data_IF_234547445157
#
_entry.id   IF_234547445157
#
_cell.length_a   1.000
_cell.length_b   1.000
_cell.length_c   1.000
_cell.angle_alpha   90.00
_cell.angle_beta   90.00
_cell.angle_gamma   90.00
#
_symmetry.space_group_name_H-M   'P 1'
#
loop_
_entity.id
_entity.type
_entity.pdbx_description
1 polymer ?
#
# COMPACT_ATOMS: atom_id res chain seq x y z
N UNK A 1 -42.03 25.61 -15.66
CA UNK A 1 -41.27 25.31 -16.81
C UNK A 1 -40.45 26.82 -16.67
N UNK A 2 -38.77 26.47 -16.38
CA UNK A 2 -37.68 27.21 -16.44
C UNK A 2 -36.47 26.53 -16.24
N UNK A 3 -35.86 26.54 -17.51
CA UNK A 3 -34.53 25.65 -17.68
C UNK A 3 -33.15 26.53 -16.57
N UNK A 4 -32.62 25.49 -16.63
CA UNK A 4 -30.97 25.91 -15.39
C UNK A 4 -30.31 26.76 -16.61
N UNK A 5 -29.32 27.78 -16.39
CA UNK A 5 -28.78 28.05 -17.55
C UNK A 5 -26.87 27.44 -17.07
N UNK A 6 -26.37 27.58 -18.23
CA UNK A 6 -25.46 26.25 -19.04
C UNK A 6 -24.11 27.25 -18.37
N UNK A 7 -23.37 26.04 -18.06
CA UNK A 7 -21.73 26.50 -17.75
C UNK A 7 -21.03 26.02 -19.04
N UNK A 8 -19.89 27.04 -18.72
CA UNK A 8 -19.27 27.24 -19.90
C UNK A 8 -18.14 26.62 -19.68
N UNK A 9 -18.24 25.19 -21.13
CA UNK A 9 -17.08 24.53 -20.93
C UNK A 9 -15.37 25.75 -21.21
N UNK A 10 -14.20 25.54 -21.63
CA UNK A 10 -12.68 25.34 -21.79
C UNK A 10 -12.07 24.29 -22.16
N UNK A 11 -11.68 24.36 -23.26
CA UNK A 11 -10.74 23.30 -23.77
C UNK A 11 -9.53 24.35 -24.18
N UNK A 12 -8.51 24.03 -24.36
CA UNK A 12 -7.49 24.83 -25.27
C UNK A 12 -6.54 23.73 -25.81
N UNK A 13 -6.73 23.78 -27.00
CA UNK A 13 -5.55 22.54 -28.04
C UNK A 13 -4.97 23.53 -29.41
N UNK A 14 -3.97 23.32 -29.28
CA UNK A 14 -3.15 23.48 -30.66
C UNK A 14 -2.88 24.76 -31.02
N UNK A 15 -1.70 25.77 -30.88
CA UNK A 15 -0.58 25.66 -32.22
C UNK A 15 0.17 25.93 -31.88
N UNK A 16 1.32 25.42 -32.55
CA UNK A 16 3.14 26.13 -32.77
C UNK A 16 2.97 26.67 -34.47
N UNK A 17 3.77 27.08 -35.45
CA UNK A 17 5.50 26.18 -35.09
C UNK A 17 6.62 27.44 -34.95
N UNK A 18 7.63 27.67 -34.66
CA UNK A 18 8.52 28.05 -35.86
C UNK A 18 10.12 27.08 -35.18
N UNK A 19 10.94 27.14 -36.51
CA UNK A 19 12.65 27.27 -36.35
C UNK A 19 13.06 27.87 -37.03
N UNK A 20 14.23 27.97 -37.43
CA UNK A 20 15.20 27.65 -38.02
C UNK A 20 16.49 27.03 -37.87
N UNK A 21 17.34 26.88 -38.83
CA UNK A 21 18.55 26.25 -38.64
C UNK A 21 20.05 27.45 -38.44
N UNK A 22 20.75 26.39 -38.57
CA UNK A 22 22.56 27.07 -39.08
C UNK A 22 23.16 27.31 -37.73
N UNK A 23 24.81 26.93 -38.04
CA UNK A 23 25.02 25.77 -38.48
C UNK A 23 26.65 25.30 -37.58
N UNK A 24 27.39 24.73 -38.37
CA UNK A 24 29.04 24.19 -38.68
C UNK A 24 29.46 25.37 -37.47
N UNK A 25 30.62 24.21 -37.60
CA UNK A 25 31.93 24.38 -37.86
C UNK A 25 32.73 22.66 -36.82
N UNK A 26 33.68 22.65 -38.02
CA UNK A 26 35.24 21.31 -37.74
C UNK A 26 36.12 21.74 -37.03
N UNK A 27 37.19 20.43 -37.24
CA UNK A 27 38.46 20.52 -36.75
C UNK A 27 38.89 19.88 -35.30
N UNK A 28 38.94 18.63 -35.38
CA UNK A 28 40.58 18.01 -34.99
C UNK A 28 41.53 19.01 -34.47
N UNK A 29 42.78 18.42 -33.86
CA UNK A 29 43.47 17.06 -34.34
C UNK A 29 44.08 16.21 -32.73
N UNK A 30 44.87 15.10 -33.31
CA UNK A 30 45.64 14.88 -32.37
C UNK A 30 47.62 15.22 -31.73
N UNK A 31 48.25 15.12 -31.40
CA UNK A 31 48.84 13.85 -31.25
C UNK A 31 50.01 14.40 -29.81
N UNK A 32 49.99 12.80 -29.04
CA UNK A 32 51.08 12.59 -28.40
C UNK A 32 51.51 13.62 -27.35
N UNK A 33 52.64 13.09 -26.08
CA UNK A 33 52.64 11.79 -25.78
C UNK A 33 53.71 11.48 -24.54
N UNK A 34 54.38 10.69 -24.37
CA UNK A 34 56.01 10.43 -24.02
C UNK A 34 55.52 10.88 -22.24
N UNK A 35 56.41 10.58 -20.93
CA UNK A 35 57.80 9.36 -20.71
C UNK A 35 56.92 9.41 -19.30
N UNK A 36 57.39 8.55 -18.30
CA UNK A 36 58.37 6.64 -18.38
C UNK A 36 58.39 6.62 -17.54
N UNK A 37 58.94 5.20 -16.86
CA UNK A 37 59.31 4.01 -15.83
C UNK A 37 58.77 4.57 -14.85
N UNK A 38 59.17 2.92 -13.73
CA UNK A 38 59.78 1.49 -13.80
C UNK A 38 59.46 1.17 -12.75
N UNK A 39 59.18 -0.30 -12.70
CA UNK A 39 60.09 -1.41 -12.36
C UNK A 39 59.59 -2.59 -12.45
N UNK A 40 60.57 -3.01 -13.12
CA UNK A 40 60.25 -4.67 -13.73
C UNK A 40 61.44 -5.62 -12.78
N UNK A 41 60.63 -6.65 -12.20
CA UNK A 41 61.21 -8.19 -11.58
C UNK A 41 61.27 -9.08 -12.32
N UNK A 42 62.43 -9.89 -13.22
CA UNK A 42 62.43 -10.94 -13.97
C UNK A 42 62.44 -12.21 -12.78
N UNK A 43 61.13 -13.21 -13.75
CA UNK A 43 61.76 -14.79 -13.04
C UNK A 43 61.21 -15.46 -14.90
N UNK A 44 62.48 -16.10 -14.92
CA UNK A 44 62.35 -16.83 -16.15
C UNK A 44 61.41 -17.95 -16.24
N UNK A 45 60.64 -18.46 -17.31
CA UNK A 45 59.89 -19.48 -17.92
C UNK A 45 60.83 -20.80 -17.85
N UNK A 46 60.66 -22.08 -17.41
CA UNK A 46 61.01 -23.13 -17.70
C UNK A 46 60.27 -24.31 -18.19
N UNK A 47 60.32 -23.84 -19.84
CA UNK A 47 59.13 -25.39 -20.34
C UNK A 47 58.98 -26.45 -19.35
N UNK A 48 57.49 -27.36 -19.28
CA UNK A 48 57.51 -28.59 -18.75
C UNK A 48 57.52 -29.86 -19.79
N UNK A 49 58.36 -30.33 -20.04
CA UNK A 49 58.68 -31.17 -20.65
C UNK A 49 57.11 -32.34 -19.97
N UNK A 50 57.11 -33.32 -21.53
CA UNK A 50 55.85 -34.14 -21.66
C UNK A 50 55.32 -35.37 -20.23
N UNK A 51 56.06 -35.51 -19.30
CA UNK A 51 56.30 -36.03 -18.19
C UNK A 51 55.51 -35.32 -16.79
N UNK A 52 54.79 -34.51 -17.18
CA UNK A 52 53.67 -33.55 -15.58
C UNK A 52 52.54 -33.76 -15.45
N UNK A 53 51.25 -33.82 -17.46
CA UNK A 53 50.47 -34.37 -16.99
C UNK A 53 49.57 -35.25 -16.85
N UNK A 54 50.67 -36.57 -16.68
CA UNK A 54 50.04 -37.64 -15.41
C UNK A 54 49.55 -37.22 -14.64
N UNK A 55 50.97 -36.74 -13.91
CA UNK A 55 50.68 -36.37 -12.04
C UNK A 55 49.87 -35.39 -11.57
N UNK A 56 49.54 -34.08 -12.80
CA UNK A 56 48.35 -33.56 -12.47
C UNK A 56 47.10 -33.74 -12.13
N UNK A 57 46.59 -35.30 -13.16
CA UNK A 57 45.60 -35.69 -13.15
C UNK A 57 45.40 -37.09 -11.99
N UNK A 58 46.94 -37.39 -11.23
CA UNK A 58 46.49 -38.03 -10.13
C UNK A 58 45.91 -37.08 -9.05
N UNK A 59 46.73 -36.13 -9.40
CA UNK A 59 46.69 -34.85 -8.03
C UNK A 59 44.81 -34.58 -7.69
N UNK A 60 44.76 -34.26 -8.90
CA UNK A 60 43.09 -33.88 -9.59
C UNK A 60 42.29 -35.07 -8.96
N UNK A 61 42.91 -36.40 -9.39
CA UNK A 61 41.76 -37.41 -8.95
C UNK A 61 41.56 -37.62 -7.19
N UNK A 62 43.04 -37.63 -6.77
CA UNK A 62 43.00 -37.60 -4.91
C UNK A 62 42.16 -36.04 -4.56
N UNK A 63 42.16 -34.91 -4.83
CA UNK A 63 40.62 -34.13 -4.43
C UNK A 63 39.49 -34.82 -4.60
N UNK A 64 39.22 -36.21 -5.53
CA UNK A 64 37.84 -36.83 -5.90
C UNK A 64 37.67 -38.35 -4.66
N UNK A 65 37.71 -37.47 -3.35
CA UNK A 65 37.41 -38.76 -2.54
C UNK A 65 35.62 -38.68 -2.71
N UNK A 66 35.69 -39.67 -1.86
CA UNK A 66 33.94 -40.61 -2.09
C UNK A 66 32.86 -39.04 -1.68
N UNK A 67 32.24 -37.78 -2.81
CA UNK A 67 31.40 -36.51 -2.42
C UNK A 67 30.88 -36.76 -1.40
N UNK A 68 31.10 -36.61 -0.64
CA UNK A 68 30.51 -36.20 0.57
C UNK A 68 29.53 -35.58 1.15
N UNK A 69 28.36 -36.56 1.22
CA UNK A 69 27.16 -36.37 1.62
C UNK A 69 26.95 -35.49 2.87
N UNK A 70 27.25 -34.09 3.31
CA UNK A 70 27.48 -33.56 4.33
C UNK A 70 26.13 -33.81 5.37
N UNK A 71 25.44 -33.60 4.30
CA UNK A 71 23.86 -33.03 4.81
C UNK A 71 22.96 -33.91 5.55
N UNK A 72 23.36 -35.25 5.34
CA UNK A 72 22.71 -36.92 5.45
C UNK A 72 23.76 -37.31 6.24
N UNK A 73 24.52 -36.65 6.98
CA UNK A 73 25.73 -37.33 7.85
C UNK A 73 25.80 -36.37 9.72
N UNK A 74 24.98 -35.09 9.36
CA UNK A 74 24.53 -34.17 10.13
C UNK A 74 23.47 -34.67 11.20
N UNK A 75 22.99 -34.26 12.13
CA UNK A 75 22.05 -33.84 13.16
C UNK A 75 20.78 -33.38 12.22
N UNK A 76 19.49 -33.69 12.86
CA UNK A 76 18.00 -33.15 11.76
C UNK A 76 18.27 -31.76 11.89
N UNK A 77 18.22 -31.17 13.06
CA UNK A 77 17.93 -29.35 13.05
C UNK A 77 19.50 -28.58 12.48
N UNK A 78 20.86 -29.45 12.54
CA UNK A 78 22.24 -28.61 11.74
C UNK A 78 21.46 -28.73 10.45
N UNK A 79 21.16 -30.25 10.12
CA UNK A 79 20.85 -29.79 8.17
C UNK A 79 20.00 -29.36 8.09
N UNK A 80 18.53 -29.11 9.01
CA UNK A 80 17.63 -28.13 8.53
C UNK A 80 18.23 -26.55 9.12
N UNK A 81 18.78 -26.32 9.95
CA UNK A 81 19.40 -24.56 10.06
C UNK A 81 20.68 -24.49 8.69
N UNK A 82 21.28 -25.28 8.28
CA UNK A 82 21.71 -25.06 7.19
C UNK A 82 20.98 -24.67 6.15
N UNK A 83 19.98 -25.28 5.65
CA UNK A 83 18.85 -24.88 4.37
C UNK A 83 18.11 -23.88 4.96
N UNK A 84 18.20 -22.65 6.05
CA UNK A 84 17.67 -21.51 6.56
C UNK A 84 18.38 -20.45 5.57
N UNK A 85 19.46 -20.59 5.40
CA UNK A 85 20.28 -19.95 4.77
C UNK A 85 20.07 -19.90 2.67
N UNK A 86 19.24 -20.96 2.42
CA UNK A 86 19.45 -21.14 1.15
C UNK A 86 18.03 -20.49 0.67
N UNK A 87 18.33 -19.99 -0.87
CA UNK A 87 17.15 -19.00 -1.20
C UNK A 87 15.93 -20.26 -1.27
N UNK A 88 14.71 -19.47 -1.59
CA UNK A 88 13.76 -20.44 -2.22
C UNK A 88 13.94 -20.91 -3.98
N UNK A 89 14.60 -20.25 -4.73
CA UNK A 89 15.38 -20.79 -5.53
C UNK A 89 15.95 -22.28 -5.86
N UNK A 90 16.94 -22.09 -4.84
CA UNK A 90 17.58 -23.21 -4.78
C UNK A 90 17.20 -24.03 -3.91
N UNK A 91 16.36 -24.17 -3.21
CA UNK A 91 15.60 -24.66 -2.57
C UNK A 91 15.08 -25.97 -2.98
N UNK A 92 14.30 -25.57 -4.08
CA UNK A 92 13.60 -26.48 -5.34
C UNK A 92 14.81 -27.42 -5.79
N UNK A 93 15.68 -26.60 -5.90
CA UNK A 93 17.23 -27.75 -6.51
C UNK A 93 17.43 -29.14 -5.37
N UNK A 94 17.88 -28.69 -4.34
CA UNK A 94 18.04 -29.16 -3.20
C UNK A 94 17.23 -30.61 -2.79
N UNK A 95 15.77 -30.20 -2.95
CA UNK A 95 14.85 -30.75 -2.98
C UNK A 95 14.66 -31.90 -4.16
N UNK A 96 15.99 -32.14 -5.24
CA UNK A 96 15.51 -32.93 -5.99
C UNK A 96 17.26 -33.50 -5.93
N UNK A 97 18.27 -33.65 -4.93
CA UNK A 97 19.55 -34.19 -4.57
C UNK A 97 18.95 -35.63 -4.16
N UNK A 98 18.45 -36.03 -3.44
CA UNK A 98 18.21 -37.28 -2.74
C UNK A 98 16.75 -37.17 -1.84
N UNK A 99 16.32 -38.49 -1.65
CA UNK A 99 15.27 -38.49 -0.80
C UNK A 99 15.51 -38.19 1.04
N UNK A 100 16.54 -37.85 1.28
CA UNK A 100 17.14 -36.92 3.09
C UNK A 100 17.02 -35.89 2.55
N UNK A 101 17.56 -35.41 1.68
CA UNK A 101 17.84 -33.63 1.15
C UNK A 101 16.34 -33.35 0.78
N UNK A 102 15.55 -33.97 0.22
CA UNK A 102 13.79 -33.79 -0.23
C UNK A 102 13.63 -33.68 1.26
N UNK A 103 13.56 -34.58 2.11
CA UNK A 103 12.79 -34.60 3.65
C UNK A 103 13.61 -32.97 4.19
N UNK A 104 14.49 -32.73 4.53
CA UNK A 104 15.03 -31.17 5.00
C UNK A 104 14.41 -29.98 4.47
N UNK A 105 14.81 -30.46 2.62
CA UNK A 105 14.11 -29.54 2.16
C UNK A 105 12.55 -29.51 2.42
N UNK A 106 11.47 -29.93 3.00
CA UNK A 106 10.26 -29.88 3.60
C UNK A 106 10.10 -29.77 4.23
N UNK A 107 11.19 -29.46 5.10
CA UNK A 107 10.57 -29.09 7.02
C UNK A 107 10.00 -27.58 6.76
N UNK A 108 9.32 -27.66 7.75
CA UNK A 108 8.08 -26.33 7.55
C UNK A 108 8.74 -25.32 8.05
N UNK A 109 9.68 -25.48 8.84
CA UNK A 109 10.62 -23.80 9.88
C UNK A 109 11.65 -23.43 8.49
N UNK A 110 12.12 -24.20 7.55
CA UNK A 110 12.94 -23.55 6.38
C UNK A 110 12.05 -22.96 5.39
N UNK A 111 10.84 -23.33 5.10
CA UNK A 111 10.14 -22.80 4.56
C UNK A 111 9.19 -21.36 5.17
N UNK A 112 9.15 -21.13 6.44
CA UNK A 112 8.72 -20.04 7.42
C UNK A 112 9.63 -18.98 7.29
N UNK A 113 10.98 -19.48 7.77
CA UNK A 113 12.23 -19.04 7.23
C UNK A 113 12.56 -18.28 5.79
N UNK A 114 11.90 -18.71 4.74
CA UNK A 114 11.57 -18.30 3.28
C UNK A 114 10.87 -17.21 3.44
N UNK A 115 9.72 -17.73 4.04
CA UNK A 115 8.76 -16.63 3.71
C UNK A 115 8.81 -15.41 4.55
N UNK A 116 9.34 -15.23 5.88
CA UNK A 116 8.81 -14.34 6.87
C UNK A 116 10.60 -13.39 6.81
N UNK A 117 11.99 -14.35 6.37
CA UNK A 117 12.77 -13.37 6.49
C UNK A 117 13.42 -12.94 5.23
N UNK A 118 13.36 -14.26 4.59
CA UNK A 118 14.07 -13.82 3.21
C UNK A 118 13.35 -13.19 2.23
N UNK A 119 12.09 -13.05 2.16
CA UNK A 119 10.96 -12.80 1.11
C UNK A 119 10.30 -11.22 1.76
N UNK A 120 10.48 -11.50 3.03
CA UNK A 120 9.59 -10.37 4.31
C UNK A 120 8.55 -9.87 4.08
N UNK A 121 7.50 -11.47 3.26
CA UNK A 121 6.28 -11.53 3.15
C UNK A 121 5.71 -11.33 4.87
N UNK A 122 3.96 -11.01 5.09
CA UNK A 122 4.14 -11.10 6.37
C UNK A 122 2.43 -11.54 6.21
N UNK A 123 2.17 -12.00 7.25
CA UNK A 123 1.25 -12.76 7.74
C UNK A 123 -0.07 -11.66 8.51
N UNK A 124 -0.69 -11.54 8.09
CA UNK A 124 -2.01 -10.31 8.92
C UNK A 124 -3.14 -11.74 9.74
N UNK A 125 -2.77 -11.60 10.98
CA UNK A 125 -3.51 -12.67 11.77
C UNK A 125 -5.05 -12.00 11.85
N UNK A 126 -6.17 -12.34 12.02
CA UNK A 126 -7.38 -11.59 12.65
C UNK A 126 -7.24 -11.51 13.76
N UNK A 127 -7.79 -10.15 13.75
CA UNK A 127 -7.63 -9.20 15.38
C UNK A 127 -9.15 -9.68 15.54
N UNK A 128 -9.06 -9.93 17.11
CA UNK A 128 -10.03 -9.86 17.80
C UNK A 128 -10.71 -8.62 18.08
N UNK A 129 -12.61 -8.42 17.50
CA UNK A 129 -12.64 -6.80 18.41
C UNK A 129 -12.54 -6.85 19.57
N UNK A 130 -11.72 -5.51 20.23
CA UNK A 130 -11.88 -5.32 21.53
C UNK A 130 -13.78 -4.44 21.50
N UNK A 131 -14.16 -4.81 22.62
CA UNK A 131 -15.45 -3.84 23.01
C UNK A 131 -15.40 -2.73 23.17
N UNK A 132 -16.02 -2.05 22.63
CA UNK A 132 -16.12 -0.44 23.10
C UNK A 132 -17.08 -0.01 24.00
N UNK A 133 -17.10 1.01 25.14
CA UNK A 133 -17.93 1.30 25.88
C UNK A 133 -19.08 1.36 25.24
N UNK A 134 -20.22 1.46 25.36
CA UNK A 134 -21.56 1.65 24.50
C UNK A 134 -21.97 2.86 24.43
N UNK A 135 -22.35 4.29 23.76
CA UNK A 135 -22.95 4.69 23.41
C UNK A 135 -23.47 5.56 25.17
N UNK A 136 -23.03 6.51 25.47
CA UNK A 136 -23.51 7.51 26.71
C UNK A 136 -24.36 7.74 26.99
N UNK A 137 -25.15 8.61 25.86
CA UNK A 137 -26.32 8.30 25.50
C UNK A 137 -28.04 7.47 25.50
N UNK A 138 -26.94 6.48 25.29
CA UNK A 138 -28.60 5.08 25.29
C UNK A 138 -28.88 4.96 26.91
N UNK A 139 -30.24 4.52 26.93
CA UNK A 139 -30.65 4.33 28.04
C UNK A 139 -29.85 2.78 28.80
N UNK A 140 -29.43 2.85 30.43
CA UNK A 140 -29.22 1.49 30.90
C UNK A 140 -29.30 0.23 30.47
N UNK A 141 -30.50 -0.34 29.70
CA UNK A 141 -31.42 -0.73 29.39
C UNK A 141 -30.37 -1.60 28.05
N UNK A 142 -30.49 -0.56 27.25
CA UNK A 142 -30.14 -0.62 25.80
C UNK A 142 -28.68 -1.02 25.67
N UNK A 143 -27.92 0.16 26.94
CA UNK A 143 -26.57 -0.31 26.83
C UNK A 143 -26.06 -2.15 27.33
N UNK A 144 -27.20 -2.34 28.19
CA UNK A 144 -27.05 -3.75 28.85
C UNK A 144 -27.02 -4.47 27.94
N UNK A 145 -28.15 -4.29 26.68
CA UNK A 145 -28.15 -5.27 25.65
C UNK A 145 -26.93 -5.32 24.98
N UNK A 146 -26.88 -4.10 24.11
CA UNK A 146 -25.89 -3.77 23.30
C UNK A 146 -24.51 -4.47 23.99
N UNK A 147 -24.00 -4.25 25.24
CA UNK A 147 -23.10 -5.25 25.91
C UNK A 147 -22.95 -6.28 25.58
N UNK A 148 -24.44 -7.08 25.63
CA UNK A 148 -24.47 -8.41 25.91
C UNK A 148 -24.69 -9.43 24.75
N UNK A 149 -24.63 -8.76 23.58
CA UNK A 149 -25.24 -8.92 22.31
C UNK A 149 -23.27 -8.43 21.38
N UNK A 150 -22.87 -7.35 22.05
CA UNK A 150 -21.20 -7.34 21.40
C UNK A 150 -20.49 -8.75 22.25
N UNK A 151 -20.33 -9.07 23.52
CA UNK A 151 -19.93 -10.10 24.50
C UNK A 151 -20.32 -11.57 23.42
N UNK A 152 -21.57 -12.08 23.00
CA UNK A 152 -21.79 -12.98 22.01
C UNK A 152 -21.33 -12.76 20.96
N UNK A 153 -21.07 -12.04 19.99
CA UNK A 153 -20.06 -12.04 18.66
C UNK A 153 -18.93 -12.20 18.91
N UNK A 154 -18.48 -11.19 19.72
CA UNK A 154 -17.11 -11.52 20.40
C UNK A 154 -17.03 -13.08 20.97
N UNK A 155 -16.85 -13.62 21.12
CA UNK A 155 -17.40 -15.33 21.68
C UNK A 155 -16.72 -15.99 20.68
N UNK A 156 -18.08 -16.14 19.84
CA UNK A 156 -18.05 -16.59 18.31
C UNK A 156 -16.79 -16.37 17.66
N UNK A 157 -16.11 -15.15 17.49
CA UNK A 157 -15.76 -14.59 16.86
C UNK A 157 -13.96 -15.37 17.51
N UNK A 158 -13.85 -15.38 18.48
CA UNK A 158 -12.77 -15.98 19.32
C UNK A 158 -12.44 -17.56 19.22
N UNK A 159 -13.84 -18.09 18.85
CA UNK A 159 -13.29 -19.53 19.16
C UNK A 159 -13.43 -19.83 17.54
N UNK A 160 -13.80 -19.24 16.18
CA UNK A 160 -13.56 -19.34 15.06
C UNK A 160 -11.85 -18.76 14.37
N UNK A 161 -11.42 -18.22 15.40
CA UNK A 161 -9.72 -17.73 15.18
C UNK A 161 -9.44 -18.96 16.13
N UNK A 162 -9.56 -18.91 17.00
CA UNK A 162 -8.36 -20.54 17.84
C UNK A 162 -8.57 -21.94 17.19
N UNK A 163 -9.77 -21.84 16.19
CA UNK A 163 -10.00 -22.69 15.30
C UNK A 163 -8.93 -22.87 14.01
N UNK A 164 -9.37 -21.51 13.83
CA UNK A 164 -7.93 -21.27 12.58
C UNK A 164 -6.80 -21.34 13.08
N UNK A 165 -6.12 -20.56 14.18
CA UNK A 165 -4.87 -20.56 14.54
C UNK A 165 -4.24 -22.55 14.87
N UNK A 166 -5.31 -23.19 15.24
CA UNK A 166 -4.62 -24.47 15.59
C UNK A 166 -4.45 -25.33 14.34
N UNK A 167 -5.01 -24.91 13.04
CA UNK A 167 -4.99 -25.13 11.89
C UNK A 167 -2.98 -25.66 11.48
N UNK A 168 -2.21 -26.26 11.17
CA UNK A 168 -0.74 -26.48 10.77
C UNK A 168 -0.52 -26.02 9.24
N UNK A 169 -0.11 -24.46 9.07
CA UNK A 169 0.14 -23.63 8.38
C UNK A 169 1.21 -24.39 7.95
N UNK A 170 0.74 -24.81 6.14
CA UNK A 170 1.95 -25.15 5.17
C UNK A 170 2.67 -24.04 4.57
N UNK A 171 3.98 -23.52 5.15
CA UNK A 171 4.52 -22.64 4.91
C UNK A 171 5.15 -22.74 3.43
N UNK A 172 5.19 -23.95 2.75
CA UNK A 172 6.03 -24.54 1.57
C UNK A 172 4.59 -23.88 0.01
N UNK A 173 3.27 -23.88 0.83
CA UNK A 173 2.46 -23.94 0.08
C UNK A 173 1.88 -22.19 -0.08
N UNK A 174 2.25 -21.59 0.95
CA UNK A 174 2.18 -20.19 1.47
C UNK A 174 3.12 -19.72 0.70
N UNK A 175 4.09 -20.20 -0.04
CA UNK A 175 5.54 -19.31 -0.25
C UNK A 175 5.26 -19.79 -2.26
N UNK A 176 4.49 -20.87 -2.64
CA UNK A 176 4.00 -21.12 -4.23
C UNK A 176 3.14 -20.13 -4.81
N UNK A 177 1.84 -19.88 -3.45
CA UNK A 177 0.69 -19.18 -4.06
C UNK A 177 1.02 -17.69 -3.84
N UNK A 178 2.33 -17.36 -3.14
CA UNK A 178 2.79 -15.84 -2.72
C UNK A 178 2.92 -15.67 -4.19
N UNK A 179 4.05 -16.51 -4.40
CA UNK A 179 5.20 -16.86 -5.60
C UNK A 179 4.33 -16.79 -7.19
N UNK A 180 3.20 -17.41 -7.09
CA UNK A 180 2.27 -17.49 -8.55
C UNK A 180 1.26 -15.79 -8.31
N UNK A 181 1.01 -15.31 -7.03
CA UNK A 181 0.29 -14.30 -7.23
C UNK A 181 0.74 -13.10 -7.67
N UNK A 182 2.82 -13.10 -7.68
CA UNK A 182 3.65 -11.88 -7.86
C UNK A 182 3.89 -11.97 -9.38
N UNK A 183 3.80 -13.59 -10.31
CA UNK A 183 3.54 -13.66 -11.26
C UNK A 183 2.48 -13.36 -12.21
N UNK A 184 1.92 -13.59 -11.80
CA UNK A 184 -0.05 -13.08 -11.77
C UNK A 184 -0.33 -11.81 -12.41
N UNK A 185 0.59 -10.56 -11.36
CA UNK A 185 0.35 -9.28 -11.52
C UNK A 185 1.11 -8.69 -12.27
N UNK A 186 2.06 -9.27 -12.90
CA UNK A 186 3.04 -9.15 -14.11
C UNK A 186 2.88 -9.78 -15.40
N UNK A 187 2.23 -11.15 -15.01
CA UNK A 187 2.00 -11.59 -16.68
C UNK A 187 0.51 -12.00 -17.06
N UNK A 188 -0.55 -12.30 -16.01
CA UNK A 188 -2.30 -12.38 -16.61
C UNK A 188 -2.70 -10.90 -16.53
N UNK A 189 -3.75 -10.88 -17.59
CA UNK A 189 -4.48 -9.87 -17.41
C UNK A 189 -5.52 -10.03 -16.24
N UNK A 190 -5.97 -8.96 -15.66
CA UNK A 190 -6.92 -9.43 -14.47
C UNK A 190 -8.44 -9.58 -15.10
N UNK A 191 -8.94 -9.85 -14.10
CA UNK A 191 -10.30 -10.77 -13.91
C UNK A 191 -10.99 -9.10 -13.52
N UNK A 192 -11.75 -8.52 -14.80
CA UNK A 192 -12.78 -7.83 -14.01
C UNK A 192 -13.66 -7.77 -13.33
N UNK A 193 -14.52 -7.71 -12.52
CA UNK A 193 -16.25 -7.85 -11.91
C UNK A 193 -16.60 -7.23 -11.12
N UNK A 194 -18.00 -6.64 -11.21
CA UNK A 194 -18.77 -5.42 -11.03
C UNK A 194 -19.56 -5.42 -10.10
N UNK A 195 -19.97 -4.91 -8.87
CA UNK A 195 -20.47 -4.79 -7.70
C UNK A 195 -21.65 -3.07 -8.15
N UNK A 196 -22.83 -3.72 -8.15
CA UNK A 196 -24.45 -2.67 -8.51
C UNK A 196 -24.97 -2.58 -7.21
N UNK A 197 -25.02 -1.74 -6.64
CA UNK A 197 -26.24 -1.68 -5.56
C UNK A 197 -26.13 -0.07 -4.94
N UNK A 198 -25.33 1.00 -5.39
CA UNK A 198 -25.46 2.31 -5.08
C UNK A 198 -26.24 2.88 -6.02
N UNK A 199 -26.76 3.88 -5.99
CA UNK A 199 -27.63 4.28 -6.51
C UNK A 199 -26.93 5.96 -7.20
N UNK A 200 -25.66 6.11 -6.58
CA UNK A 200 -24.97 7.20 -7.03
C UNK A 200 -23.75 6.75 -7.23
N UNK A 201 -22.38 7.47 -7.72
CA UNK A 201 -21.03 7.46 -7.78
C UNK A 201 -19.99 6.86 -6.13
N UNK A 202 -19.57 6.18 -5.92
CA UNK A 202 -19.11 5.87 -4.94
C UNK A 202 -18.08 6.64 -4.83
N UNK A 203 -17.58 7.23 -3.59
CA UNK A 203 -16.38 8.10 -3.77
C UNK A 203 -15.46 7.63 -2.49
N UNK A 204 -15.73 6.75 -1.76
CA UNK A 204 -14.55 5.82 -1.01
C UNK A 204 -14.75 4.55 -0.70
N UNK A 205 -13.52 3.43 -0.62
CA UNK A 205 -13.68 1.99 -0.37
C UNK A 205 -12.55 1.61 0.50
N UNK A 206 -12.73 0.94 1.12
CA UNK A 206 -12.16 -0.03 2.47
C UNK A 206 -12.65 -1.46 1.81
N UNK A 207 -11.74 -2.61 2.11
CA UNK A 207 -11.68 -3.70 2.14
C UNK A 207 -10.85 -4.40 3.32
N UNK A 208 -11.46 -5.45 3.62
CA UNK A 208 -10.56 -6.44 4.63
C UNK A 208 -10.64 -8.23 3.99
N UNK A 209 -10.50 -9.09 4.10
CA UNK A 209 -10.03 -10.23 4.48
C UNK A 209 -11.62 -11.14 4.02
N UNK A 210 -12.94 -9.84 4.51
CA UNK A 210 -14.13 -10.60 5.09
C UNK A 210 -15.09 -9.99 3.69
N UNK A 211 -15.24 -8.56 4.00
CA UNK A 211 -15.89 -7.50 3.69
C UNK A 211 -15.42 -6.35 2.78
N UNK A 212 -16.22 -5.42 1.98
CA UNK A 212 -15.69 -4.48 1.76
C UNK A 212 -16.99 -3.37 2.13
N UNK A 213 -17.02 -2.29 2.22
CA UNK A 213 -16.95 -1.23 2.79
C UNK A 213 -16.84 0.03 1.80
N UNK A 214 -17.99 0.65 1.09
CA UNK A 214 -18.49 1.52 0.32
C UNK A 214 -19.04 2.91 0.62
N UNK A 215 -18.75 4.11 0.28
CA UNK A 215 -19.63 5.39 0.46
C UNK A 215 -19.75 5.95 -0.72
N UNK A 216 -20.82 6.59 -1.08
CA UNK A 216 -21.53 7.01 -2.02
C UNK A 216 -22.05 8.28 -2.24
N UNK A 217 -21.89 9.10 -3.24
CA UNK A 217 -22.79 10.36 -3.30
C UNK A 217 -24.18 9.79 -2.96
N UNK A 218 -25.01 8.80 -2.94
CA UNK A 218 -26.58 8.37 -2.45
C UNK A 218 -26.84 8.45 -1.01
N UNK A 219 -25.58 9.42 0.04
CA UNK A 219 -26.02 9.68 0.84
C UNK A 219 -25.78 7.78 2.09
N UNK A 220 -25.48 7.32 1.21
CA UNK A 220 -25.37 5.41 2.07
C UNK A 220 -23.74 5.45 2.04
N UNK A 221 -23.69 4.01 3.02
CA UNK A 221 -22.64 3.31 3.12
C UNK A 221 -23.20 2.08 2.79
N UNK A 222 -22.43 1.26 2.09
CA UNK A 222 -22.65 -0.45 1.68
C UNK A 222 -21.91 -1.40 1.99
N UNK A 223 -22.00 -2.10 3.01
CA UNK A 223 -21.38 -3.26 3.07
C UNK A 223 -21.68 -4.76 2.45
N UNK A 224 -20.30 -5.54 1.68
CA UNK A 224 -20.25 -6.39 0.77
C UNK A 224 -19.65 -7.25 1.33
N UNK A 225 -20.15 -8.71 1.59
CA UNK A 225 -19.25 -9.93 1.62
C UNK A 225 -18.33 -10.09 0.25
N UNK A 226 -17.01 -10.32 0.62
CA UNK A 226 -15.37 -10.15 -0.52
C UNK A 226 -15.73 -11.73 -1.31
N UNK A 227 -16.31 -12.46 -0.46
CA UNK A 227 -16.55 -13.96 -1.01
C UNK A 227 -17.71 -14.16 -2.15
N UNK A 228 -18.45 -13.80 -1.76
CA UNK A 228 -20.20 -14.25 -2.80
C UNK A 228 -20.71 -12.87 -3.59
N UNK A 229 -19.90 -11.50 -2.89
CA UNK A 229 -19.88 -10.15 -3.58
C UNK A 229 -21.33 -9.64 -3.56
N UNK A 230 -21.99 -9.90 -2.53
CA UNK A 230 -23.19 -9.70 -2.28
C UNK A 230 -23.15 -8.59 -0.74
N UNK A 231 -24.59 -7.73 -1.22
CA UNK A 231 -24.75 -6.19 -0.17
C UNK A 231 -25.47 -7.10 1.17
N UNK A 232 -24.45 -7.21 2.08
CA UNK A 232 -24.85 -7.77 3.97
C UNK A 232 -25.66 -6.55 3.89
N UNK A 233 -25.23 -5.14 4.41
CA UNK A 233 -26.21 -4.27 4.87
C UNK A 233 -26.06 -3.16 3.99
N UNK A 234 -27.01 -1.95 3.80
CA UNK A 234 -26.87 -0.49 3.18
C UNK A 234 -27.25 0.35 4.68
N UNK A 235 -26.02 1.22 5.21
CA UNK A 235 -26.55 1.81 6.36
C UNK A 235 -26.55 3.36 5.59
N UNK A 236 -28.07 3.62 5.72
CA UNK A 236 -28.70 4.35 5.78
C UNK A 236 -29.28 5.52 6.53
N UNK A 237 -29.99 6.98 7.13
CA UNK A 237 -30.06 7.73 8.01
C UNK A 237 -28.86 8.52 8.71
N UNK A 238 -27.60 7.93 8.32
CA UNK A 238 -26.79 8.69 8.90
C UNK A 238 -26.39 9.19 8.88
N UNK A 239 -25.58 9.86 7.44
CA UNK A 239 -25.42 11.23 6.64
C UNK A 239 -26.44 11.69 6.34
N UNK A 240 -26.78 12.71 6.15
CA UNK A 240 -27.33 13.86 4.96
C UNK A 240 -27.14 14.09 3.68
N UNK A 241 -25.94 13.94 3.65
CA UNK A 241 -25.07 14.24 2.00
C UNK A 241 -24.09 13.21 1.89
N UNK A 242 -23.50 13.03 0.96
CA UNK A 242 -22.73 12.38 -0.19
C UNK A 242 -21.60 11.86 1.11
N UNK A 243 -21.08 10.77 1.48
CA UNK A 243 -20.19 9.75 2.15
C UNK A 243 -18.99 10.35 0.95
N UNK A 244 -17.75 10.78 1.74
CA UNK A 244 -16.76 11.29 0.74
C UNK A 244 -15.79 10.65 1.04
N UNK A 245 -15.28 10.00 2.44
CA UNK A 245 -14.42 9.21 2.70
C UNK A 245 -14.88 8.09 4.16
N UNK A 246 -14.00 7.12 4.20
CA UNK A 246 -14.02 6.27 5.13
C UNK A 246 -13.00 5.98 5.52
N UNK A 247 -12.82 5.33 6.54
CA UNK A 247 -11.72 4.22 6.94
C UNK A 247 -12.48 3.53 8.38
N UNK A 248 -12.24 2.10 8.28
CA UNK A 248 -12.47 1.30 9.36
C UNK A 248 -11.38 0.02 9.81
N UNK A 249 -11.48 -0.13 11.22
CA UNK A 249 -10.74 -1.25 11.66
C UNK A 249 -11.71 -2.59 12.42
N UNK A 250 -11.24 -3.48 12.61
CA UNK A 250 -12.05 -4.54 13.29
C UNK A 250 -13.27 -4.23 14.30
N UNK A 251 -13.17 -2.54 15.05
CA UNK A 251 -14.28 -2.44 15.82
C UNK A 251 -14.73 -0.80 15.53
N UNK A 252 -14.62 -0.01 14.96
CA UNK A 252 -14.90 0.86 14.47
C UNK A 252 -14.78 1.33 13.19
N UNK A 253 -16.16 1.97 12.56
CA UNK A 253 -15.77 2.48 11.19
C UNK A 253 -15.89 4.30 11.68
N UNK A 254 -15.19 5.13 10.61
CA UNK A 254 -15.23 6.53 10.97
C UNK A 254 -15.63 6.89 9.54
N UNK A 255 -16.60 8.16 9.24
CA UNK A 255 -17.13 8.33 8.32
C UNK A 255 -17.15 9.49 8.02
N UNK A 256 -16.76 10.32 6.85
CA UNK A 256 -16.67 11.65 6.44
C UNK A 256 -17.42 12.21 5.63
N UNK A 257 -18.70 13.09 5.68
CA UNK A 257 -19.55 13.35 4.43
C UNK A 257 -19.21 15.39 4.15
N UNK A 258 -20.14 15.05 2.77
CA UNK A 258 -19.90 17.03 2.61
C UNK A 258 -21.16 17.53 3.46
N UNK A 259 -22.04 16.38 4.74
CA UNK A 259 -22.74 17.40 5.60
C UNK A 259 -22.04 17.71 7.30
N UNK A 260 -20.74 17.91 6.45
CA UNK A 260 -19.90 18.61 7.26
C UNK A 260 -19.23 17.83 8.75
N UNK A 261 -19.89 17.06 8.99
CA UNK A 261 -19.76 15.91 10.14
C UNK A 261 -18.79 14.58 9.67
N UNK A 262 -18.66 13.72 11.15
CA UNK A 262 -17.50 13.24 11.04
C UNK A 262 -18.98 12.24 11.79
N UNK A 263 -19.21 10.48 11.27
CA UNK A 263 -19.68 9.67 12.26
C UNK A 263 -18.55 8.25 12.63
N UNK A 264 -18.92 8.19 13.69
CA UNK A 264 -18.25 7.07 14.46
C UNK A 264 -18.96 6.08 14.38
N UNK A 265 -18.60 4.58 14.07
CA UNK A 265 -20.03 3.91 14.10
C UNK A 265 -19.09 2.45 14.42
N UNK A 266 -20.41 1.59 15.50
CA UNK A 266 -19.50 0.01 15.85
C UNK A 266 -19.37 -1.03 14.55
N UNK A 267 -18.76 -1.47 14.46
CA UNK A 267 -18.64 -2.42 13.47
C UNK A 267 -19.14 -4.02 13.70
N UNK A 268 -19.42 -4.26 14.78
CA UNK A 268 -20.44 -5.32 14.99
C UNK A 268 -21.89 -5.10 14.90
N UNK A 269 -22.30 -4.02 15.13
CA UNK A 269 -23.57 -3.87 15.32
C UNK A 269 -23.99 -3.01 14.10
N UNK A 270 -23.21 -2.18 13.47
CA UNK A 270 -23.17 -1.50 12.61
C UNK A 270 -24.07 -0.20 12.71
N UNK A 271 -24.11 0.34 14.06
CA UNK A 271 -25.10 1.57 14.49
C UNK A 271 -23.84 2.72 14.68
N UNK A 272 -24.19 3.88 14.34
CA UNK A 272 -23.67 5.27 14.75
C UNK A 272 -23.39 5.20 16.60
N UNK A 273 -22.17 5.49 16.88
CA UNK A 273 -22.13 5.73 18.18
C UNK A 273 -21.89 7.16 18.10
N UNK A 274 -21.37 8.05 17.48
CA UNK A 274 -21.44 9.40 17.69
C UNK A 274 -21.15 10.54 16.79
N UNK A 275 -21.51 11.71 16.51
CA UNK A 275 -21.60 12.44 15.66
C UNK A 275 -20.39 13.63 16.08
N UNK A 276 -19.12 13.52 15.14
CA UNK A 276 -18.27 14.24 15.54
C UNK A 276 -18.32 15.63 14.83
N UNK A 277 -18.46 17.05 15.49
CA UNK A 277 -19.38 18.10 15.49
C UNK A 277 -18.02 18.93 15.44
N UNK A 278 -17.02 20.00 14.05
CA UNK A 278 -16.73 20.88 14.19
C UNK A 278 -15.78 21.66 12.84
N UNK A 279 -16.01 20.94 12.04
CA UNK A 279 -15.82 21.44 10.70
C UNK A 279 -16.88 22.22 10.35
N UNK A 280 -16.30 23.52 9.42
CA UNK A 280 -17.18 24.20 8.61
C UNK A 280 -17.54 23.77 7.41
N UNK A 281 -16.67 23.18 6.64
CA UNK A 281 -17.49 22.35 5.06
C UNK A 281 -16.96 20.99 5.39
N UNK A 282 -17.41 20.23 4.12
CA UNK A 282 -17.45 19.01 4.14
C UNK A 282 -15.74 18.23 3.99
N UNK A 283 -16.01 17.25 4.86
CA UNK A 283 -15.16 16.31 5.69
C UNK A 283 -14.70 15.53 4.44
N UNK A 284 -13.22 15.67 3.70
CA UNK A 284 -12.63 15.34 2.29
C UNK A 284 -12.21 14.18 3.13
N UNK A 285 -11.57 13.54 4.15
CA UNK A 285 -10.76 12.36 4.62
C UNK A 285 -10.44 12.36 5.63
N UNK A 286 -10.37 11.30 5.95
CA UNK A 286 -10.50 10.60 7.68
C UNK A 286 -9.14 9.36 7.89
N UNK A 287 -8.37 9.60 8.88
CA UNK A 287 -7.13 8.71 8.97
C UNK A 287 -7.01 8.13 10.78
N UNK A 288 -7.31 7.03 10.68
CA UNK A 288 -7.40 7.13 12.50
C UNK A 288 -6.61 5.71 13.06
N UNK A 289 -6.09 5.68 14.57
CA UNK A 289 -5.63 5.04 15.08
C UNK A 289 -5.79 4.50 16.45
N UNK A 290 -5.46 3.56 17.14
CA UNK A 290 -5.78 3.49 18.61
C UNK A 290 -5.51 3.91 19.55
N UNK A 291 -5.46 5.90 19.24
CA UNK A 291 -5.36 6.74 20.27
C UNK A 291 -5.92 8.04 19.44
N UNK A 292 -6.22 8.13 17.91
CA UNK A 292 -6.39 9.26 17.14
C UNK A 292 -7.51 8.80 16.69
N UNK A 293 -8.41 9.92 16.29
CA UNK A 293 -9.03 10.38 14.40
C UNK A 293 -8.70 11.48 14.51
N UNK A 294 -8.07 11.73 12.99
CA UNK A 294 -7.76 12.97 12.40
C UNK A 294 -9.18 12.99 11.43
N UNK A 295 -9.25 14.15 11.32
CA UNK A 295 -10.07 14.33 9.93
C UNK A 295 -9.17 15.78 9.17
N UNK A 296 -9.71 15.90 7.71
CA UNK A 296 -9.51 17.26 6.87
C UNK A 296 -10.63 17.47 6.21
N UNK A 297 -11.12 18.68 5.94
CA UNK A 297 -12.08 19.34 5.12
C UNK A 297 -11.73 20.14 4.02
N UNK A 298 -12.82 20.76 3.27
CA UNK A 298 -12.54 21.71 2.69
C UNK A 298 -12.36 23.27 3.08
N UNK A 299 -12.88 22.84 4.48
CA UNK A 299 -12.79 24.57 5.63
C UNK A 299 -10.86 24.96 5.27
N UNK A 300 -10.06 23.48 5.32
CA UNK A 300 -8.58 24.08 5.27
C UNK A 300 -8.17 24.02 6.55
N UNK A 301 -8.71 23.03 7.78
CA UNK A 301 -8.34 22.81 8.75
C UNK A 301 -8.21 20.84 8.49
N UNK A 302 -7.10 20.78 9.60
CA UNK A 302 -7.04 19.33 10.08
C UNK A 302 -7.90 18.98 11.30
N UNK A 303 -8.73 18.37 11.92
CA UNK A 303 -9.03 18.32 13.24
C UNK A 303 -8.71 16.47 13.87
N UNK A 304 -8.39 16.79 15.19
CA UNK A 304 -7.43 16.01 15.76
C UNK A 304 -8.69 15.58 17.03
N UNK A 305 -9.08 13.99 17.04
CA UNK A 305 -9.85 13.82 18.04
C UNK A 305 -9.52 12.62 18.86
N UNK A 306 -9.68 12.76 20.26
CA UNK A 306 -9.14 11.46 20.98
C UNK A 306 -10.12 10.10 20.39
N UNK A 307 -9.68 8.94 20.13
CA UNK A 307 -10.25 7.53 19.75
C UNK A 307 -10.92 7.32 20.63
N UNK A 308 -11.01 7.28 22.29
CA UNK A 308 -11.69 6.86 23.53
C UNK A 308 -12.72 7.45 23.91
N UNK A 309 -12.33 9.01 24.00
CA UNK A 309 -13.45 9.72 24.50
C UNK A 309 -13.72 11.01 23.50
N UNK A 310 -13.86 10.74 22.53
CA UNK A 310 -14.46 11.25 20.92
C UNK A 310 -14.09 12.66 21.10
N UNK A 311 -13.53 13.59 22.20
CA UNK A 311 -13.42 14.53 22.20
C UNK A 311 -11.97 15.65 21.29
N UNK A 312 -12.43 16.82 20.93
CA UNK A 312 -11.59 17.48 20.11
C UNK A 312 -10.56 17.93 20.93
N UNK A 313 -8.98 17.36 20.38
CA UNK A 313 -7.40 17.66 20.76
C UNK A 313 -6.94 18.51 19.91
N UNK A 314 -7.20 18.36 18.68
CA UNK A 314 -6.45 20.07 18.44
C UNK A 314 -7.25 20.21 17.03
N UNK A 315 -7.06 21.57 16.61
CA UNK A 315 -7.26 22.40 15.25
C UNK A 315 -6.21 23.01 14.60
N UNK A 316 -5.65 21.95 13.25
CA UNK A 316 -4.34 22.56 13.12
C UNK A 316 -5.10 23.15 11.77
N UNK A 317 -4.44 24.37 11.53
CA UNK A 317 -4.20 25.48 10.66
C UNK A 317 -3.04 25.34 10.47
N UNK A 318 -3.17 25.87 8.64
CA UNK A 318 -1.73 26.83 7.30
C UNK A 318 -1.71 26.28 6.56
N UNK A 319 -2.62 25.41 6.55
CA UNK A 319 -3.08 25.04 4.68
C UNK A 319 -3.72 26.48 3.69
N UNK A 320 -3.60 26.67 2.71
CA UNK A 320 -4.19 27.70 2.15
C UNK A 320 -5.58 27.43 1.37
N UNK A 321 -5.76 26.62 1.35
CA UNK A 321 -6.37 25.69 0.38
C UNK A 321 -7.24 24.51 1.12
N UNK A 322 -8.07 24.14 0.30
CA UNK A 322 -9.31 22.65 0.83
C UNK A 322 -7.82 21.58 1.13
N UNK A 323 -7.63 20.74 2.24
CA UNK A 323 -7.14 19.84 2.84
C UNK A 323 -7.85 18.53 2.19
N UNK A 324 -7.65 17.99 1.02
CA UNK A 324 -8.19 16.51 -0.09
C UNK A 324 -7.97 15.72 0.82
N UNK A 325 -6.70 15.39 1.21
CA UNK A 325 -6.94 13.91 2.29
C UNK A 325 -5.51 13.93 3.06
N UNK A 326 -5.47 13.42 3.91
CA UNK A 326 -4.91 12.71 5.36
C UNK A 326 -4.32 11.56 5.63
N UNK A 327 -3.01 11.45 6.19
CA UNK A 327 -2.70 10.07 6.82
C UNK A 327 -2.07 10.17 7.90
N UNK A 328 -2.72 9.74 8.27
CA UNK A 328 -2.60 9.05 10.30
C UNK A 328 -1.15 7.71 10.64
N UNK A 329 0.02 8.09 10.70
CA UNK A 329 1.10 6.54 11.13
C UNK A 329 1.81 7.16 12.71
N UNK A 330 1.41 6.96 13.46
CA UNK A 330 2.28 6.78 14.95
C UNK A 330 2.23 8.31 15.82
N UNK A 331 1.25 8.80 15.42
CA UNK A 331 1.48 9.76 16.03
C UNK A 331 2.00 11.49 15.00
N UNK A 332 2.29 11.07 13.57
CA UNK A 332 2.27 11.60 13.05
C UNK A 332 1.31 12.31 12.00
N UNK A 333 0.92 13.29 11.36
CA UNK A 333 0.07 13.27 10.37
C UNK A 333 0.57 13.99 8.98
N UNK A 334 0.13 13.17 8.05
CA UNK A 334 0.69 13.91 6.52
C UNK A 334 -0.52 14.60 5.71
N UNK A 335 -0.98 15.37 5.41
CA UNK A 335 -1.93 16.25 4.53
C UNK A 335 -1.73 16.38 3.27
N UNK A 336 -2.60 16.37 2.60
CA UNK A 336 -2.19 17.13 1.03
C UNK A 336 -3.62 18.26 0.95
N UNK A 337 -2.98 19.11 0.01
CA UNK A 337 -4.05 20.65 0.18
C UNK A 337 -4.32 21.25 -1.41
N UNK A 338 -5.20 21.06 -1.56
CA UNK A 338 -5.41 22.10 -2.73
C UNK A 338 -4.50 23.56 -3.01
N UNK A 339 -3.84 23.69 -1.98
CA UNK A 339 -2.67 24.68 -2.16
C UNK A 339 -1.74 24.23 -2.30
N UNK A 340 -1.12 23.07 -3.47
CA UNK A 340 0.38 22.62 -4.33
C UNK A 340 1.15 21.97 -2.91
N UNK A 341 0.99 21.98 -1.78
CA UNK A 341 1.74 21.40 -0.55
C UNK A 341 1.36 20.09 -0.23
N UNK A 342 2.07 19.51 0.31
CA UNK A 342 1.89 18.13 1.39
C UNK A 342 2.71 18.71 2.72
N UNK A 343 2.21 18.92 3.68
CA UNK A 343 2.51 18.97 4.87
C UNK A 343 2.34 18.08 6.12
N UNK A 344 3.87 17.75 6.70
CA UNK A 344 4.05 16.95 8.26
C UNK A 344 3.43 17.48 8.94
N UNK A 345 2.69 16.98 10.12
CA UNK A 345 2.74 17.55 11.56
C UNK A 345 2.82 16.63 12.60
N UNK A 346 3.18 16.87 13.70
CA UNK A 346 3.66 16.00 14.85
C UNK A 346 2.08 16.31 15.64
N UNK A 347 1.41 15.22 15.94
CA UNK A 347 -0.07 15.22 16.90
C UNK A 347 0.02 15.24 18.25
N UNK A 348 1.61 15.40 18.96
CA UNK A 348 1.61 15.35 20.10
C UNK A 348 1.83 16.90 20.75
N UNK A 349 2.10 18.04 19.64
CA UNK A 349 2.43 19.44 19.51
C UNK A 349 1.15 19.90 18.91
N UNK A 350 0.27 19.40 17.69
CA UNK A 350 -0.30 19.74 16.88
C UNK A 350 0.06 21.11 16.27
N UNK A 351 1.37 20.98 15.70
CA UNK A 351 2.24 22.01 14.93
C UNK A 351 2.61 21.38 13.59
N UNK A 352 2.90 21.91 12.50
CA UNK A 352 3.08 21.43 11.35
C UNK A 352 4.92 21.42 11.60
N UNK A 353 5.70 20.11 10.85
CA UNK A 353 6.67 20.08 11.27
C UNK A 353 7.90 20.31 9.94
N UNK A 354 7.14 20.09 8.72
CA UNK A 354 7.54 20.51 7.30
C UNK A 354 6.74 20.25 5.91
N UNK A 355 7.06 21.54 5.42
CA UNK A 355 6.45 21.56 3.90
C UNK A 355 7.14 20.85 2.84
N UNK A 356 6.42 19.80 1.70
CA UNK A 356 7.25 19.27 0.56
C UNK A 356 6.28 20.12 -0.66
N UNK A 357 7.52 20.44 -1.11
CA UNK A 357 7.41 21.38 -2.08
C UNK A 357 7.83 20.93 -3.52
N UNK A 358 6.79 20.90 -4.82
CA UNK A 358 7.01 20.69 -5.79
C UNK A 358 6.48 20.34 -6.92
N UNK A 359 5.08 19.86 -6.20
CA UNK A 359 3.82 20.15 -7.09
C UNK A 359 3.48 21.18 -7.41
N UNK A 360 2.70 20.95 -8.67
CA UNK A 360 2.25 22.46 -9.47
C UNK A 360 0.90 22.94 -9.38
N UNK A 361 0.25 21.56 -9.24
CA UNK A 361 -1.31 22.18 -9.06
C UNK A 361 -1.46 21.43 -7.35
N UNK A 362 -2.87 21.23 -6.98
CA UNK A 362 -3.09 21.39 -5.94
C UNK A 362 -3.26 19.62 -5.90
N UNK A 363 -3.34 19.38 -5.21
CA UNK A 363 -3.29 17.73 -4.29
C UNK A 363 -4.43 16.97 -4.15
N UNK A 364 -5.00 16.05 -5.00
CA UNK A 364 -6.00 15.11 -4.35
C UNK A 364 -5.82 13.84 -3.33
N UNK A 365 -4.72 13.24 -3.05
CA UNK A 365 -4.65 12.31 -2.47
C UNK A 365 -2.94 12.19 -1.37
N UNK A 366 -2.91 11.62 -0.64
CA UNK A 366 -1.67 11.08 -0.13
C UNK A 366 -1.67 9.92 0.64
N UNK A 367 -0.70 9.35 1.03
CA UNK A 367 -0.74 8.33 1.71
C UNK A 367 1.08 7.92 2.46
N UNK A 368 1.54 7.70 3.76
CA UNK A 368 2.62 7.41 4.33
C UNK A 368 2.88 6.84 5.35
N UNK A 369 3.74 5.99 5.22
CA UNK A 369 4.37 4.74 6.30
C UNK A 369 5.45 5.15 7.30
N UNK A 370 5.34 6.22 7.75
CA UNK A 370 6.24 6.20 8.48
C UNK A 370 7.58 6.63 8.08
N UNK A 371 8.11 6.46 6.70
CA UNK A 371 9.27 6.94 6.08
C UNK A 371 8.85 7.52 4.75
N UNK A 372 8.42 6.78 3.70
CA UNK A 372 8.07 7.31 2.60
C UNK A 372 6.76 7.89 2.16
N UNK A 373 6.50 9.33 1.76
CA UNK A 373 5.02 9.59 1.76
C UNK A 373 4.69 9.55 -0.12
N UNK A 374 3.51 9.36 -0.77
CA UNK A 374 3.50 9.11 -1.89
C UNK A 374 1.86 10.31 -1.82
N UNK A 375 2.37 10.78 -3.11
CA UNK A 375 1.11 12.07 -3.49
C UNK A 375 0.60 12.35 -4.75
N UNK A 376 -0.83 12.39 -5.33
CA UNK A 376 -1.39 12.52 -6.36
C UNK A 376 -1.62 13.81 -6.16
N UNK A 377 -1.74 14.16 -7.67
CA UNK A 377 -2.15 16.11 -7.46
C UNK A 377 -2.62 16.22 -9.44
N UNK A 378 -3.38 17.43 -9.22
CA UNK A 378 -4.17 17.84 -10.49
C UNK A 378 -3.21 18.45 -11.96
N UNK A 379 -1.56 18.27 -11.45
CA UNK A 379 -0.57 18.26 -12.24
C UNK A 379 -0.15 16.74 -12.90
N UNK A 380 -0.97 16.23 -12.82
CA UNK A 380 -1.14 14.71 -13.70
C UNK A 380 0.09 13.56 -12.93
N UNK A 381 0.79 14.29 -11.97
CA UNK A 381 1.81 13.80 -11.62
C UNK A 381 1.71 13.18 -10.30
N UNK A 382 2.16 11.92 -9.54
CA UNK A 382 2.87 11.09 -8.79
C UNK A 382 4.02 11.44 -8.05
N UNK A 383 4.28 11.87 -6.61
CA UNK A 383 5.59 12.03 -6.17
C UNK A 383 5.56 10.98 -5.38
N UNK A 384 6.77 10.75 -5.04
CA UNK A 384 7.28 10.10 -4.02
C UNK A 384 8.70 10.93 -3.12
N UNK A 385 8.30 10.86 -2.32
CA UNK A 385 9.39 11.60 -0.84
C UNK A 385 10.03 10.91 0.47
N UNK A 386 10.75 11.12 0.38
CA UNK A 386 11.45 11.09 1.65
C UNK A 386 11.02 11.91 2.82
N UNK A 387 10.24 11.36 4.02
CA UNK A 387 9.83 12.00 4.78
C UNK A 387 10.45 12.49 5.79
N UNK A 388 11.81 11.99 6.23
CA UNK A 388 12.60 12.85 7.67
C UNK A 388 13.27 14.41 6.63
N UNK A 389 13.29 14.20 5.41
CA UNK A 389 14.09 15.18 4.49
C UNK A 389 13.27 16.12 3.73
N UNK A 390 11.92 15.51 3.52
CA UNK A 390 11.89 16.30 2.33
C UNK A 390 12.05 16.54 0.92
N UNK A 391 12.68 15.78 0.74
CA UNK A 391 13.22 15.09 -0.49
C UNK A 391 12.66 14.32 -1.56
N UNK A 392 12.36 15.43 -3.19
CA UNK A 392 11.81 14.35 -3.52
C UNK A 392 12.23 13.41 -4.45
N UNK A 393 12.15 12.40 -4.23
CA UNK A 393 12.41 10.91 -4.62
C UNK A 393 12.23 10.06 -5.86
N UNK A 394 11.32 11.04 -6.54
CA UNK A 394 10.92 10.10 -7.45
C UNK A 394 9.47 11.01 -7.55
N UNK A 395 9.51 11.69 -9.26
CA UNK A 395 8.26 11.91 -10.31
C UNK A 395 7.96 10.84 -11.12
N UNK A 396 6.17 10.57 -11.02
CA UNK A 396 5.68 9.40 -12.06
C UNK A 396 5.18 9.99 -12.97
N UNK A 397 5.29 9.93 -14.32
CA UNK A 397 4.65 10.43 -15.14
C UNK A 397 3.50 9.26 -15.62
N UNK A 398 2.57 9.62 -16.57
CA UNK A 398 2.12 8.45 -17.52
C UNK A 398 0.07 8.95 -17.12
N UNK A 399 -0.11 9.74 -16.21
CA UNK A 399 -1.78 9.87 -16.29
C UNK A 399 -1.97 10.93 -16.88
N UNK A 400 -3.44 11.61 -17.97
CA UNK A 400 -3.46 12.32 -18.61
C UNK A 400 -4.45 13.36 -17.68
N UNK A 401 -4.95 13.52 -16.44
CA UNK A 401 -5.34 13.73 -16.16
C UNK A 401 -5.21 13.92 -14.00
N UNK A 402 -6.02 14.27 -13.56
CA UNK A 402 -6.02 15.05 -12.21
C UNK A 402 -5.87 12.79 -11.42
N UNK A 403 -4.50 12.80 -11.15
CA UNK A 403 -4.66 11.54 -10.15
C UNK A 403 -5.31 12.02 -8.87
N UNK A 404 -6.54 11.52 -8.70
CA UNK A 404 -7.56 11.25 -7.08
C UNK A 404 -7.25 10.47 -6.20
N UNK A 405 -7.24 9.71 -6.58
CA UNK A 405 -6.48 8.50 -5.36
C UNK A 405 -5.65 8.04 -5.61
N UNK A 406 -4.78 7.72 -4.78
CA UNK A 406 -3.54 6.50 -4.50
C UNK A 406 -3.64 5.39 -3.33
N UNK A 407 -3.18 4.11 -3.64
CA UNK A 407 -2.73 3.43 -2.23
C UNK A 407 -1.33 2.53 -2.59
N UNK A 408 -0.33 2.30 -1.45
CA UNK A 408 0.68 2.30 -1.85
C UNK A 408 1.10 1.04 -1.10
N UNK A 409 2.07 0.02 -0.96
CA UNK A 409 3.01 -0.83 -0.34
C UNK A 409 4.33 -0.70 -0.21
N UNK A 410 5.22 -1.64 0.23
CA UNK A 410 6.20 -1.80 0.19
C UNK A 410 7.16 -2.07 -1.33
N UNK A 411 6.35 -2.72 -2.28
CA UNK A 411 6.93 -2.51 -3.64
C UNK A 411 5.92 -1.67 -4.64
N UNK A 412 4.78 -1.79 -4.55
CA UNK A 412 4.11 -1.34 -5.49
C UNK A 412 3.01 0.12 -4.92
N UNK A 413 2.84 1.21 -6.01
CA UNK A 413 1.68 2.02 -5.73
C UNK A 413 0.57 1.51 -6.88
N UNK A 414 -0.24 1.62 -7.00
CA UNK A 414 -1.90 2.04 -7.00
C UNK A 414 -2.21 3.50 -7.38
N UNK A 415 -3.03 3.87 -8.63
CA UNK A 415 -3.37 4.86 -8.60
C UNK A 415 -4.69 5.11 -9.55
N UNK A 416 -5.54 6.07 -9.09
CA UNK A 416 -6.77 6.18 -9.92
C UNK A 416 -7.00 7.31 -10.31
N UNK A 417 -7.57 7.73 -11.17
CA UNK A 417 -7.27 8.80 -12.31
C UNK A 417 -8.19 9.80 -12.76
N UNK A 418 -9.35 10.86 -13.21
CA UNK A 418 -9.82 11.54 -13.96
C UNK A 418 -9.87 11.18 -15.24
N UNK A 419 -8.31 10.33 -15.89
CA UNK A 419 -8.70 9.61 -17.37
C UNK A 419 -9.16 8.33 -17.29
N UNK A 420 -9.87 8.08 -16.28
CA UNK A 420 -10.60 6.87 -16.36
C UNK A 420 -9.85 5.50 -16.19
N UNK A 421 -8.25 5.78 -16.12
CA UNK A 421 -6.94 4.14 -16.21
C UNK A 421 -6.95 4.48 -14.50
N UNK A 422 -6.86 2.73 -14.23
CA UNK A 422 -5.97 2.58 -13.17
C UNK A 422 -4.32 2.46 -13.41
N UNK A 423 -3.54 2.96 -12.60
CA UNK A 423 -2.20 2.27 -12.83
C UNK A 423 -1.34 2.11 -11.99
N UNK A 424 -0.72 0.97 -12.36
CA UNK A 424 -0.01 0.09 -10.88
C UNK A 424 1.61 0.52 -11.04
N UNK A 425 2.69 0.79 -10.48
CA UNK A 425 3.83 1.52 -10.51
C UNK A 425 4.64 0.66 -9.38
N UNK A 426 5.77 0.20 -10.10
CA UNK A 426 6.68 -0.24 -8.96
C UNK A 426 7.52 0.66 -8.23
N UNK A 427 7.09 0.87 -6.93
CA UNK A 427 7.56 1.67 -6.04
C UNK A 427 9.40 2.03 -6.00
N UNK A 428 10.38 1.42 -6.44
CA UNK A 428 12.04 1.27 -6.48
C UNK A 428 12.54 1.88 -7.46
N UNK A 429 11.52 1.18 -8.26
CA UNK A 429 12.27 1.47 -9.85
C UNK A 429 11.53 3.11 -10.58
N UNK A 430 9.85 3.37 -9.86
CA UNK A 430 8.89 4.24 -10.75
C UNK A 430 8.46 4.35 -12.17
N UNK A 431 8.65 2.87 -12.10
CA UNK A 431 8.04 2.48 -13.17
C UNK A 431 6.68 1.87 -13.79
N UNK A 432 5.73 2.46 -14.48
CA UNK A 432 4.77 2.00 -14.61
C UNK A 432 4.58 0.88 -15.17
N UNK A 433 3.90 -0.36 -14.48
CA UNK A 433 4.41 -1.87 -14.79
C UNK A 433 3.03 -2.73 -15.27
N UNK A 434 1.63 -2.10 -14.95
CA UNK A 434 0.48 -2.30 -15.22
C UNK A 434 -0.60 -0.93 -15.64
N UNK A 435 -1.18 -0.70 -16.77
CA UNK A 435 -1.91 0.26 -17.24
C UNK A 435 -3.44 -0.34 -17.84
N UNK A 436 -4.28 -0.13 -16.93
CA UNK A 436 -5.61 -0.98 -16.47
C UNK A 436 -6.82 0.17 -17.75
N UNK A 437 -6.57 0.48 -18.85
CA UNK A 437 -7.03 0.78 -19.70
C UNK A 437 -8.48 0.56 -19.67
N UNK A 438 -9.68 1.21 -20.01
CA UNK A 438 -11.13 0.99 -19.84
C UNK A 438 -11.47 -0.05 -18.36
N UNK A 439 -11.04 -0.15 -17.29
CA UNK A 439 -11.19 -0.53 -16.21
C UNK A 439 -12.70 0.49 -16.02
N UNK A 440 -12.58 1.72 -16.33
CA UNK A 440 -13.65 2.35 -16.00
C UNK A 440 -14.36 3.26 -17.18
N UNK A 441 -15.69 3.36 -17.11
CA UNK A 441 -15.96 4.44 -17.66
C UNK A 441 -16.54 5.82 -17.46
N UNK A 442 -15.82 6.12 -16.81
CA UNK A 442 -15.32 7.48 -16.14
C UNK A 442 -14.08 7.70 -14.70
N UNK A 443 -14.31 8.69 -14.36
CA UNK A 443 -13.81 8.94 -13.24
C UNK A 443 -13.47 8.20 -12.04
N UNK A 444 -11.88 7.67 -11.61
CA UNK A 444 -11.78 6.80 -10.69
C UNK A 444 -11.76 7.81 -9.23
N UNK A 445 -12.53 7.28 -8.95
CA UNK A 445 -12.66 8.17 -7.36
C UNK A 445 -11.57 7.71 -6.16
N UNK A 446 -12.04 6.25 -6.19
CA UNK A 446 -11.19 5.48 -4.81
C UNK A 446 -10.41 4.47 -5.36
N UNK A 447 -9.42 4.01 -4.92
CA UNK A 447 -8.84 2.68 -5.02
C UNK A 447 -8.39 1.94 -3.67
N UNK A 448 -8.56 0.76 -3.44
CA UNK A 448 -7.61 -0.15 -2.59
C UNK A 448 -6.91 -1.35 -3.21
N UNK A 449 -5.65 -1.63 -2.90
CA UNK A 449 -5.32 -2.55 -3.31
C UNK A 449 -4.70 -3.54 -2.36
N UNK A 450 -4.69 -5.19 -2.35
CA UNK A 450 -4.15 -6.44 -1.84
C UNK A 450 -2.72 -6.87 -2.17
N UNK A 451 -2.89 -8.48 -1.55
CA UNK A 451 -1.41 -9.53 -2.26
C UNK A 451 -2.37 -9.59 -3.74
N UNK A 452 -3.82 -9.65 -3.45
CA UNK A 452 -4.29 -10.32 -4.60
C UNK A 452 -5.17 -9.92 -5.83
N UNK A 453 -5.57 -8.46 -5.60
CA UNK A 453 -6.72 -7.42 -6.41
C UNK A 453 -6.69 -6.26 -6.10
N UNK A 454 -6.57 -5.45 -6.86
CA UNK A 454 -7.46 -3.90 -6.89
C UNK A 454 -8.62 -3.92 -6.53
N UNK A 455 -9.51 -3.14 -5.95
CA UNK A 455 -10.88 -2.86 -5.82
C UNK A 455 -10.97 -1.40 -5.36
#
# INVERSE_FOLDING_TARGET
MASPPTTKHFDPSHSGPSAPNLDMLHSNDSVDSLLDNSMAALAVVPSPTHHSALVDQHYALMLLGPRLDFLSKLPYELAVYILHFVNMHDLTKVARISRTWNQFARDNEVWKNVYLVQQGWKIRLPSVPRPISPDPTLSPEQQQQHRLQVQQLTQENQQQQQQWLSRPLNWKLLCHGRKQLEEHWTRTPPRKTHLLGHADSVYCVQFDHTKIVTGSRDCTIKIWDLHTLKCLRTLTGGHTMSVLCLQFDDRIMVSGSSDTTIIVWDMVIYKPISRLRGHTAGVLDVSFDDQYIVSCSKDASIKVWDAKTLALVWTMTGHRGPVNAVQLHRGQVVSASGDGLVKLWNVGTGQWVRDFRGHERGLACVQFDGKTIVSGSNDQTIRVWDAATATCLKVLHGHKNLVRTLHFDQNLIVSGSYDNTVKVWDLTTGKCTLDLENGHSSWVFDVQFSASRII
#
